data_IF_665703267953
#
_entry.id   IF_665703267953
#
_cell.length_a   1.000
_cell.length_b   1.000
_cell.length_c   1.000
_cell.angle_alpha   90.00
_cell.angle_beta   90.00
_cell.angle_gamma   90.00
#
_symmetry.space_group_name_H-M   'P 1'
#
loop_
_entity.id
_entity.type
_entity.pdbx_description
1 polymer ?
#
# COMPACT_ATOMS: atom_id res chain seq x y z
N UNK A 1 19.01 -19.17 1.65
CA UNK A 1 17.86 -19.63 0.94
C UNK A 1 17.00 -18.53 -0.01
N UNK A 2 16.74 -19.57 -0.87
CA UNK A 2 16.11 -18.91 -1.72
C UNK A 2 14.90 -18.04 -1.85
N UNK A 3 14.65 -16.98 -1.52
CA UNK A 3 13.11 -16.56 -1.37
C UNK A 3 12.29 -16.78 -2.52
N UNK A 4 11.61 -17.78 -2.01
CA UNK A 4 10.52 -18.15 -3.18
C UNK A 4 9.51 -16.67 -3.29
N UNK A 5 9.67 -15.32 -3.92
CA UNK A 5 8.96 -14.27 -4.31
C UNK A 5 7.94 -14.28 -4.97
N UNK A 6 6.75 -15.06 -4.58
CA UNK A 6 5.34 -15.32 -5.54
C UNK A 6 4.97 -13.34 -6.14
N UNK A 7 4.70 -13.84 -7.43
CA UNK A 7 3.89 -12.67 -7.98
C UNK A 7 1.98 -12.71 -8.42
N UNK A 8 1.93 -11.91 -8.12
CA UNK A 8 0.38 -11.87 -8.68
C UNK A 8 -0.05 -10.62 -9.47
N UNK A 9 -0.65 -10.79 -10.78
CA UNK A 9 -0.91 -9.77 -11.71
C UNK A 9 -0.05 -10.13 -13.10
N UNK A 10 -0.06 -9.48 -13.94
CA UNK A 10 0.94 -9.60 -14.86
C UNK A 10 2.43 -9.62 -15.29
N UNK A 11 2.92 -10.57 -16.16
CA UNK A 11 4.49 -10.22 -16.11
C UNK A 11 4.84 -9.53 -16.45
N UNK A 12 6.05 -8.85 -15.73
CA UNK A 12 6.77 -7.32 -15.61
C UNK A 12 7.99 -7.62 -15.83
N UNK A 13 9.11 -7.48 -16.32
CA UNK A 13 10.36 -7.67 -16.30
C UNK A 13 11.21 -6.62 -15.62
N UNK A 14 11.94 -6.84 -15.12
CA UNK A 14 13.14 -6.39 -14.35
C UNK A 14 13.49 -4.96 -14.51
N UNK A 15 13.76 -4.90 -15.88
CA UNK A 15 14.57 -3.45 -16.17
C UNK A 15 13.03 -2.77 -16.37
N UNK A 16 12.28 -3.24 -15.95
CA UNK A 16 11.25 -2.25 -16.23
C UNK A 16 9.98 -1.80 -14.92
N UNK A 17 10.75 -2.26 -13.99
CA UNK A 17 10.44 -1.69 -12.02
C UNK A 17 11.22 -0.73 -12.08
N UNK A 18 10.24 0.50 -11.30
CA UNK A 18 11.14 1.94 -10.80
C UNK A 18 10.53 1.73 -9.86
N UNK A 19 11.88 1.72 -8.56
CA UNK A 19 11.69 2.22 -7.68
C UNK A 19 11.36 3.08 -6.71
N UNK A 20 10.61 3.37 -6.37
CA UNK A 20 9.92 4.62 -5.57
C UNK A 20 10.36 4.37 -4.03
N UNK A 21 10.56 3.17 -3.10
CA UNK A 21 10.33 2.81 -2.10
C UNK A 21 11.21 1.43 -1.64
N UNK A 22 12.38 0.93 -1.14
CA UNK A 22 13.11 0.16 -1.06
C UNK A 22 13.41 -0.27 0.55
N UNK A 23 12.77 -0.66 1.22
CA UNK A 23 13.26 -0.90 2.55
C UNK A 23 14.92 -1.34 2.46
N UNK A 24 15.36 -0.60 3.39
CA UNK A 24 17.01 -0.88 4.51
C UNK A 24 17.10 -1.10 5.69
N UNK A 25 17.90 -1.80 6.53
CA UNK A 25 17.84 -1.87 7.65
C UNK A 25 18.49 -0.51 8.67
N UNK A 26 19.43 0.32 7.69
CA UNK A 26 20.07 1.79 8.17
C UNK A 26 19.22 3.36 7.78
N UNK A 27 18.09 2.69 7.01
CA UNK A 27 17.60 4.24 6.36
C UNK A 27 15.73 3.98 7.09
N UNK A 28 15.68 5.30 7.82
CA UNK A 28 14.21 5.43 8.37
C UNK A 28 13.73 5.72 6.94
N UNK A 29 11.98 4.79 7.56
CA UNK A 29 11.34 4.47 6.39
C UNK A 29 10.14 5.70 6.28
N UNK A 30 10.28 6.43 5.13
CA UNK A 30 9.41 7.10 4.66
C UNK A 30 7.51 6.73 4.56
N UNK A 31 7.42 5.37 5.39
CA UNK A 31 5.78 5.30 5.19
C UNK A 31 5.79 6.29 6.49
N UNK A 32 4.11 6.56 6.79
CA UNK A 32 3.68 7.30 7.51
C UNK A 32 2.30 6.33 8.25
N UNK A 33 1.68 6.43 9.61
CA UNK A 33 0.98 5.77 9.85
C UNK A 33 -0.05 6.60 10.01
N UNK A 34 -1.59 6.15 10.21
CA UNK A 34 -2.90 7.04 10.05
C UNK A 34 -4.26 5.95 10.57
N UNK A 35 -4.81 6.12 11.58
CA UNK A 35 -5.61 5.20 12.09
C UNK A 35 -7.37 6.25 12.58
N UNK A 36 -8.49 5.58 12.11
CA UNK A 36 -9.57 6.18 12.17
C UNK A 36 -9.92 6.99 13.39
N UNK A 37 -8.73 7.07 14.75
CA UNK A 37 -8.40 8.07 15.82
C UNK A 37 -8.94 9.30 15.56
N UNK A 38 -8.27 9.89 14.03
CA UNK A 38 -8.93 11.36 13.82
C UNK A 38 -10.58 11.62 13.63
N UNK A 39 -10.83 10.48 13.63
CA UNK A 39 -12.23 10.59 13.42
C UNK A 39 -13.21 9.50 14.21
N UNK A 40 -12.82 9.63 15.61
CA UNK A 40 -12.78 9.39 16.93
C UNK A 40 -13.08 7.87 16.89
N UNK A 41 -12.62 7.19 16.14
CA UNK A 41 -12.36 5.61 16.34
C UNK A 41 -11.60 5.65 17.37
N UNK A 42 -11.25 3.55 17.33
CA UNK A 42 -10.42 3.25 18.11
C UNK A 42 -9.67 2.23 17.74
N UNK A 43 -9.37 2.22 16.65
CA UNK A 43 -8.33 1.45 16.26
C UNK A 43 -7.07 2.24 16.34
N UNK A 44 -6.11 1.10 16.33
CA UNK A 44 -4.64 1.51 17.07
C UNK A 44 -3.45 0.79 15.91
N UNK A 45 -2.40 1.21 15.46
CA UNK A 45 -1.63 1.19 14.59
C UNK A 45 0.01 1.90 14.87
N UNK A 46 1.17 1.17 14.99
CA UNK A 46 2.30 1.71 14.62
C UNK A 46 3.03 1.12 13.53
N UNK A 47 4.05 1.67 13.20
CA UNK A 47 4.93 1.44 12.10
C UNK A 47 6.71 0.46 12.92
N UNK A 48 6.55 -0.29 12.13
CA UNK A 48 8.06 -1.23 13.18
C UNK A 48 9.02 -1.21 11.33
N UNK A 49 10.21 -0.97 11.87
CA UNK A 49 11.51 -1.28 11.24
C UNK A 49 11.82 -3.04 11.72
N UNK A 50 11.57 -3.96 10.57
CA UNK A 50 11.73 -5.28 10.73
C UNK A 50 12.61 -6.01 9.43
N UNK A 51 12.85 -7.40 9.90
CA UNK A 51 13.17 -8.21 8.98
C UNK A 51 12.18 -9.54 8.86
N UNK A 52 11.78 -9.53 7.56
CA UNK A 52 11.02 -10.92 7.31
C UNK A 52 11.55 -11.59 6.35
N UNK A 53 11.89 -12.84 6.55
CA UNK A 53 12.40 -14.33 6.16
C UNK A 53 13.94 -13.70 5.26
N UNK A 54 14.43 -13.01 6.37
CA UNK A 54 15.85 -12.20 5.75
C UNK A 54 15.84 -10.94 4.63
N UNK A 55 14.74 -10.51 4.78
CA UNK A 55 14.47 -9.55 3.86
C UNK A 55 14.14 -8.26 5.12
N UNK A 56 15.01 -6.75 4.74
CA UNK A 56 14.34 -5.48 5.88
C UNK A 56 13.00 -4.84 5.20
N UNK A 57 12.10 -4.90 5.88
CA UNK A 57 10.94 -4.23 5.88
C UNK A 57 10.50 -3.13 6.54
N UNK A 58 9.50 -2.50 6.45
CA UNK A 58 8.55 -1.76 7.35
C UNK A 58 6.89 -2.42 7.30
N UNK A 59 6.60 -2.26 8.88
CA UNK A 59 5.66 -3.27 8.78
C UNK A 59 4.12 -2.18 9.77
N UNK A 60 3.08 -2.32 9.08
CA UNK A 60 2.34 -1.93 10.06
C UNK A 60 1.63 -2.77 10.72
N UNK A 61 1.64 -2.77 12.51
CA UNK A 61 1.26 -3.92 13.19
C UNK A 61 0.24 -2.69 13.79
N UNK A 62 -0.64 -3.31 14.38
CA UNK A 62 -2.08 -2.96 14.78
C UNK A 62 -3.30 -3.85 15.06
N UNK A 63 -4.40 -3.35 15.23
CA UNK A 63 -5.66 -3.61 14.97
C UNK A 63 -7.02 -2.73 14.31
N UNK A 64 -7.68 -3.24 13.66
CA UNK A 64 -8.65 -2.49 13.38
C UNK A 64 -10.11 -2.83 14.67
N UNK A 65 -11.25 -1.86 14.66
CA UNK A 65 -12.28 -1.81 15.93
C UNK A 65 -13.14 -1.05 14.90
N UNK A 66 -14.47 -1.82 14.61
CA UNK A 66 -15.55 -1.36 14.69
C UNK A 66 -16.58 -0.57 14.92
N UNK A 67 -15.94 -0.20 16.60
CA UNK A 67 -16.76 0.71 17.52
C UNK A 67 -16.75 2.15 16.89
N UNK A 68 -18.06 2.97 17.53
CA UNK A 68 -17.59 4.38 16.87
C UNK A 68 -17.62 4.40 15.34
N UNK A 69 -18.82 3.75 14.95
CA UNK A 69 -19.05 4.11 12.95
C UNK A 69 -17.85 3.31 11.95
N UNK A 70 -17.22 2.39 12.54
CA UNK A 70 -16.40 1.39 11.83
C UNK A 70 -14.68 1.39 12.17
N UNK A 71 -14.40 1.15 11.27
CA UNK A 71 -12.60 0.62 11.22
C UNK A 71 -11.59 1.15 10.67
N UNK A 72 -10.69 2.16 10.61
CA UNK A 72 -9.39 1.39 9.56
C UNK A 72 -8.02 1.71 10.76
N UNK A 73 -6.97 1.11 9.47
CA UNK A 73 -5.29 1.87 9.78
C UNK A 73 -4.83 1.74 8.52
N UNK A 74 -4.46 2.39 8.63
CA UNK A 74 -3.25 2.79 7.21
C UNK A 74 -1.59 3.20 7.72
N UNK A 75 -0.53 2.27 6.44
CA UNK A 75 0.54 3.34 6.27
C UNK A 75 0.53 3.77 5.14
N UNK A 76 0.89 5.15 4.72
CA UNK A 76 0.61 5.67 3.54
C UNK A 76 2.17 6.20 3.19
N UNK A 77 2.53 6.42 2.13
CA UNK A 77 3.73 6.78 1.08
C UNK A 77 2.97 8.27 0.14
N UNK A 78 3.88 9.27 0.85
CA UNK A 78 3.97 10.21 -0.61
C UNK A 78 4.44 9.94 -1.56
N UNK A 79 4.23 10.31 -2.79
CA UNK A 79 4.89 10.47 -4.45
C UNK A 79 5.21 12.11 -4.29
N UNK A 80 6.69 12.00 -4.76
CA UNK A 80 7.39 13.58 -5.32
C UNK A 80 6.65 13.10 -6.94
N UNK A 81 5.99 14.56 -6.97
CA UNK A 81 5.66 14.74 -8.49
C UNK A 81 6.81 14.40 -9.54
N UNK A 82 8.31 13.88 -9.67
CA UNK A 82 8.85 13.43 -10.41
C UNK A 82 8.92 12.20 -10.37
N UNK A 83 8.72 11.80 -9.58
CA UNK A 83 7.66 9.88 -9.22
C UNK A 83 6.79 9.08 -10.17
N UNK A 84 6.29 10.40 -10.38
CA UNK A 84 4.75 9.41 -11.27
C UNK A 84 4.55 10.35 -12.55
N UNK A 85 4.83 9.03 -13.84
CA UNK A 85 4.70 9.63 -14.91
C UNK A 85 3.54 8.79 -15.55
N UNK A 86 3.14 9.53 -16.65
CA UNK A 86 2.27 9.28 -17.68
C UNK A 86 2.26 8.26 -18.48
N UNK A 87 3.59 7.86 -18.98
CA UNK A 87 3.95 6.42 -19.65
C UNK A 87 3.88 5.20 -18.59
N UNK A 88 4.05 5.44 -17.68
CA UNK A 88 3.65 4.53 -16.52
C UNK A 88 2.79 3.53 -16.80
N UNK A 89 2.59 2.16 -16.56
CA UNK A 89 1.22 1.02 -16.78
C UNK A 89 0.65 0.73 -15.81
N UNK A 90 1.35 1.00 -14.49
CA UNK A 90 0.95 0.63 -12.96
C UNK A 90 1.85 0.88 -11.95
N UNK A 91 1.31 0.19 -10.77
CA UNK A 91 2.26 0.20 -9.49
C UNK A 91 2.29 -1.21 -9.89
N UNK A 92 3.83 -1.57 -8.61
CA UNK A 92 4.03 -2.81 -7.87
C UNK A 92 4.31 -2.65 -6.18
N UNK A 93 3.95 -3.48 -5.20
CA UNK A 93 3.85 -3.38 -4.17
C UNK A 93 4.20 -4.74 -4.15
N UNK A 94 5.78 -4.93 -2.82
CA UNK A 94 5.91 -6.16 -2.05
C UNK A 94 5.52 -6.67 -0.84
N UNK A 95 4.67 -7.36 -0.42
CA UNK A 95 3.81 -7.24 0.77
C UNK A 95 4.02 -8.76 1.19
N UNK A 96 4.31 -8.80 2.61
CA UNK A 96 3.90 -10.05 3.47
C UNK A 96 3.31 -9.79 4.26
N UNK A 97 2.21 -10.49 5.19
CA UNK A 97 1.67 -10.29 6.43
C UNK A 97 0.95 -11.61 6.92
N UNK A 98 -0.14 -11.29 7.99
CA UNK A 98 -0.99 -12.32 8.56
C UNK A 98 -2.07 -12.13 7.41
N UNK A 99 -2.34 -13.21 7.06
CA UNK A 99 -3.92 -14.06 6.01
C UNK A 99 -4.43 -13.24 6.22
N UNK A 100 -4.80 -12.02 4.95
CA UNK A 100 -6.21 -11.11 5.32
C UNK A 100 -6.16 -10.23 3.65
N UNK A 101 -6.74 -9.54 3.31
CA UNK A 101 -7.13 -8.36 2.38
C UNK A 101 -7.39 -7.13 3.01
N UNK A 102 -5.90 -6.53 2.26
CA UNK A 102 -6.01 -4.91 2.37
C UNK A 102 -6.56 -4.59 1.54
N UNK A 103 -6.93 -2.96 1.50
CA UNK A 103 -6.66 -2.50 -0.07
C UNK A 103 -5.58 -1.37 -0.25
N UNK A 104 -5.09 -1.43 -1.60
CA UNK A 104 -4.50 -0.95 -1.83
C UNK A 104 -5.02 0.80 -2.43
N UNK A 105 -4.60 1.97 -1.40
CA UNK A 105 -5.45 3.28 -1.61
C UNK A 105 -4.49 3.86 -2.64
N UNK A 106 -4.80 4.61 -3.78
CA UNK A 106 -4.01 5.22 -4.11
C UNK A 106 -5.05 7.32 -4.39
N UNK A 107 -4.11 7.92 -4.05
CA UNK A 107 -4.99 9.20 -4.57
C UNK A 107 -3.74 10.38 -5.10
N UNK A 108 -4.92 10.91 -6.36
CA UNK A 108 -4.03 12.05 -7.06
C UNK A 108 -4.58 13.26 -6.57
N UNK A 109 -3.70 14.14 -7.40
CA UNK A 109 -4.13 15.77 -7.20
C UNK A 109 -5.86 16.00 -7.47
N UNK A 110 -6.19 15.40 -7.99
CA UNK A 110 -8.10 16.36 -8.20
C UNK A 110 -8.63 15.58 -7.08
N UNK A 111 -8.14 14.58 -6.35
CA UNK A 111 -9.23 14.24 -5.20
C UNK A 111 -8.73 14.85 -4.08
N UNK A 112 -9.85 15.97 -3.42
CA UNK A 112 -9.81 16.75 -2.44
C UNK A 112 -10.09 16.12 -1.19
N UNK A 113 -11.31 15.07 -1.44
CA UNK A 113 -11.94 14.78 -0.10
C UNK A 113 -11.08 13.52 0.00
N UNK A 114 -11.18 13.79 1.67
CA UNK A 114 -10.46 12.17 2.52
C UNK A 114 -10.94 10.95 2.09
N UNK A 115 -12.22 10.60 1.70
CA UNK A 115 -12.65 9.30 1.59
C UNK A 115 -12.44 9.02 0.19
N UNK A 116 -12.26 9.81 -0.84
CA UNK A 116 -11.91 9.73 -2.14
C UNK A 116 -10.66 8.79 -2.46
N UNK A 117 -10.70 7.82 -3.02
CA UNK A 117 -9.75 6.98 -3.46
C UNK A 117 -9.60 6.44 -4.83
N UNK A 118 -8.85 6.32 -5.87
CA UNK A 118 -8.95 4.72 -6.03
C UNK A 118 -8.24 4.14 -5.99
N UNK A 119 -9.08 2.64 -5.70
CA UNK A 119 -8.88 1.27 -4.98
C UNK A 119 -8.85 -0.13 -6.01
N UNK A 120 -7.87 -0.96 -5.32
CA UNK A 120 -8.34 -2.14 -5.41
C UNK A 120 -7.92 -3.02 -4.10
N UNK A 121 -8.37 -4.69 -4.07
CA UNK A 121 -7.82 -5.32 -2.96
C UNK A 121 -6.86 -6.26 -3.06
N UNK A 122 -5.86 -6.11 -2.26
CA UNK A 122 -4.78 -7.17 -2.00
C UNK A 122 -4.99 -8.52 -0.86
N UNK A 123 -4.94 -9.71 -1.42
CA UNK A 123 -4.74 -10.79 -0.43
C UNK A 123 -3.22 -10.90 0.60
N UNK A 124 -2.86 -10.28 0.55
CA UNK A 124 -1.80 -10.70 1.78
C UNK A 124 -1.65 -12.22 2.41
N UNK A 125 -0.57 -12.77 2.73
CA UNK A 125 -0.13 -14.19 2.60
C UNK A 125 0.96 -14.03 3.56
N UNK A 126 0.75 -14.87 4.18
CA UNK A 126 2.53 -15.04 5.00
C UNK A 126 3.28 -15.43 4.37
N UNK A 127 3.73 -15.07 3.12
CA UNK A 127 5.08 -15.43 2.21
C UNK A 127 4.64 -13.68 1.02
N UNK A 128 6.28 -13.38 1.21
CA UNK A 128 6.40 -12.48 0.13
C UNK A 128 5.93 -12.84 -1.26
N UNK A 129 4.83 -11.57 -1.27
CA UNK A 129 4.33 -11.30 -3.11
C UNK A 129 4.44 -10.33 -3.23
N UNK A 130 4.87 -10.18 -4.48
CA UNK A 130 4.52 -8.87 -5.50
C UNK A 130 3.44 -8.59 -6.36
N UNK A 131 2.34 -7.70 -6.22
CA UNK A 131 1.41 -7.48 -6.46
C UNK A 131 1.76 -6.94 -7.64
N UNK A 132 1.44 -6.47 -9.23
CA UNK A 132 1.69 -6.09 -10.54
C UNK A 132 0.55 -5.37 -10.28
N UNK A 133 -0.09 -4.05 -10.14
CA UNK A 133 -1.32 -3.50 -10.48
C UNK A 133 -1.26 -2.66 -11.17
N UNK A 134 -1.99 -2.83 -12.76
CA UNK A 134 -1.85 -2.09 -13.75
C UNK A 134 -3.01 -0.64 -13.46
N UNK A 135 -3.02 0.41 -13.64
CA UNK A 135 -4.13 1.02 -13.55
C UNK A 135 -5.57 0.72 -13.99
N UNK A 136 -5.42 0.13 -14.33
CA UNK A 136 -6.78 -0.65 -15.09
C UNK A 136 -7.94 -1.45 -13.56
N UNK A 137 -7.10 -2.11 -13.09
CA UNK A 137 -7.45 -2.64 -11.77
C UNK A 137 -7.50 -1.74 -10.43
N UNK A 138 -7.46 0.08 -10.68
CA UNK A 138 -7.90 0.65 -9.42
C UNK A 138 -8.53 1.47 -10.38
N UNK A 139 -10.09 1.23 -8.84
CA UNK A 139 -11.27 1.85 -9.26
C UNK A 139 -11.35 2.82 -8.61
N UNK A 140 -11.92 3.88 -9.19
CA UNK A 140 -12.78 4.84 -8.44
C UNK A 140 -13.37 4.59 -7.18
N UNK A 141 -13.52 5.08 -5.96
CA UNK A 141 -14.15 5.02 -5.10
C UNK A 141 -14.77 6.72 -4.45
N UNK A 142 -15.91 6.25 -4.44
CA UNK A 142 -16.68 8.27 -3.93
C UNK A 142 -16.30 9.38 -4.90
N UNK A 143 -15.73 8.92 -5.88
CA UNK A 143 -15.68 9.86 -6.79
C UNK A 143 -15.87 9.50 -8.54
N UNK A 144 -16.16 10.33 -9.18
CA UNK A 144 -16.32 10.37 -10.90
C UNK A 144 -15.47 10.59 -11.37
N UNK A 145 -13.68 11.11 -10.89
CA UNK A 145 -12.93 11.30 -11.51
C UNK A 145 -12.59 9.99 -12.16
N UNK A 146 -11.49 9.86 -13.29
CA UNK A 146 -10.37 8.79 -14.03
C UNK A 146 -9.56 9.00 -13.47
N UNK A 147 -8.39 8.22 -13.15
CA UNK A 147 -7.25 7.66 -12.58
C UNK A 147 -6.46 8.76 -13.27
N UNK A 148 -4.98 9.86 -12.93
CA UNK A 148 -4.10 10.34 -14.01
C UNK A 148 -3.01 10.04 -13.44
N UNK A 149 -2.18 9.25 -14.29
CA UNK A 149 -1.09 8.43 -13.57
C UNK A 149 -0.14 9.75 -13.49
N UNK A 150 0.35 11.03 -14.23
CA UNK A 150 0.98 11.41 -13.61
C UNK A 150 0.91 12.78 -12.61
N UNK A 151 -0.09 12.40 -11.87
CA UNK A 151 -0.66 13.24 -10.75
C UNK A 151 -0.95 12.45 -9.76
N UNK A 152 -0.52 11.59 -9.48
CA UNK A 152 -0.37 10.28 -8.57
C UNK A 152 0.52 10.79 -6.96
N UNK A 153 -0.10 11.40 -6.18
CA UNK A 153 0.51 12.11 -4.56
C UNK A 153 0.53 10.83 -3.67
N UNK A 154 -0.05 10.30 -3.87
CA UNK A 154 0.36 9.23 -2.42
C UNK A 154 -0.58 7.68 -2.60
N UNK A 155 0.09 6.89 -1.94
CA UNK A 155 -0.40 5.83 -1.60
C UNK A 155 -0.33 5.15 -0.68
N UNK A 156 -1.28 4.31 0.01
CA UNK A 156 -1.53 3.61 1.23
C UNK A 156 -2.15 2.05 0.94
N UNK A 157 -1.35 1.45 1.88
CA UNK A 157 -1.79 -0.05 2.29
C UNK A 157 -2.97 -0.33 3.47
N UNK A 158 -4.50 -0.41 3.08
CA UNK A 158 -5.38 0.20 4.43
C UNK A 158 -5.57 -0.96 4.72
N UNK A 159 -5.96 -1.36 6.56
CA UNK A 159 -7.00 -2.30 6.67
C UNK A 159 -8.42 -2.01 7.04
N UNK A 160 -8.99 -1.90 6.09
CA UNK A 160 -10.15 -1.22 6.87
C UNK A 160 -11.57 -2.53 6.36
N UNK A 161 -12.79 -2.18 7.51
CA UNK A 161 -13.78 -2.91 7.13
C UNK A 161 -14.39 -3.99 7.73
N UNK A 162 -13.51 -4.29 8.51
CA UNK A 162 -13.40 -5.42 9.70
C UNK A 162 -12.68 -5.50 10.70
N UNK A 163 -12.79 -6.07 11.76
CA UNK A 163 -12.24 -5.82 12.80
C UNK A 163 -11.07 -7.27 12.99
N UNK A 164 -9.88 -6.68 13.16
CA UNK A 164 -8.78 -7.90 12.80
C UNK A 164 -7.31 -7.20 13.31
N UNK A 165 -6.35 -8.41 13.87
CA UNK A 165 -5.07 -7.86 14.27
C UNK A 165 -4.34 -7.53 13.17
N UNK A 166 -3.96 -6.05 12.83
CA UNK A 166 -3.12 -5.96 11.21
C UNK A 166 -1.80 -6.49 11.56
N UNK A 167 -1.09 -7.16 10.49
CA UNK A 167 0.10 -7.11 10.04
C UNK A 167 0.46 -7.14 8.59
N UNK A 168 1.16 -6.35 8.49
CA UNK A 168 1.24 -6.56 6.62
C UNK A 168 2.74 -5.68 6.88
N UNK A 169 3.58 -5.77 6.30
CA UNK A 169 4.99 -5.71 5.85
C UNK A 169 5.21 -5.01 4.37
N UNK A 170 6.03 -3.84 3.87
CA UNK A 170 6.10 -3.46 3.33
C UNK A 170 7.86 -3.66 2.84
N UNK A 171 8.50 -4.26 1.78
CA UNK A 171 9.24 -3.81 1.66
C UNK A 171 10.40 -3.30 0.05
N UNK A 172 9.54 -3.35 -0.56
CA UNK A 172 9.50 -2.63 -2.03
C UNK A 172 8.74 -2.03 -2.76
N UNK A 173 8.41 -0.95 -3.34
CA UNK A 173 7.13 -0.21 -3.83
C UNK A 173 7.54 0.73 -4.55
N UNK A 174 7.17 0.80 -6.05
CA UNK A 174 7.24 1.78 -6.93
C UNK A 174 6.18 1.35 -8.36
N UNK A 175 6.57 1.93 -9.63
CA UNK A 175 6.30 1.89 -10.63
C UNK A 175 6.61 1.08 -11.81
N UNK A 176 5.89 0.23 -12.48
CA UNK A 176 6.37 -0.61 -14.04
C UNK A 176 5.61 0.57 -15.40
N UNK A 177 6.63 0.07 -16.13
CA UNK A 177 6.28 0.37 -17.61
C UNK A 177 5.79 -0.63 -18.74
#
# INVERSE_FOLDING_TARGET
MNENLKTQGPAVRAEHLIDVYQASQDVHSPWTVISDQVMGGVSSAELRQDDRHSSPCTCLAGRTRLENNGGFVQMKLEIEPSQSRADYKGLFIELCGAAHDYNLHVKTNQLNKPWQSFRCTLPVEPQWTRFIVPYAQLHAHRTDAELQPAEIRSVAVVAIGTAFDVDACVRRFGFFR
#
